data_IF_514205661874
#
_entry.id   IF_514205661874
#
_cell.length_a   1.000
_cell.length_b   1.000
_cell.length_c   1.000
_cell.angle_alpha   90.00
_cell.angle_beta   90.00
_cell.angle_gamma   90.00
#
_symmetry.space_group_name_H-M   'P 1'
#
loop_
_entity.id
_entity.type
_entity.pdbx_description
1 polymer ?
#
# COMPACT_ATOMS: atom_id res chain seq x y z
N UNK A 1 -22.88 19.34 -10.31
CA UNK A 1 -21.88 18.69 -11.19
C UNK A 1 -23.05 17.48 -11.35
N UNK A 2 -22.85 17.19 -12.72
CA UNK A 2 -23.53 16.46 -13.87
C UNK A 2 -24.57 15.41 -13.74
N UNK A 3 -25.52 14.78 -12.96
CA UNK A 3 -26.73 13.68 -13.59
C UNK A 3 -26.46 13.03 -14.27
N UNK A 4 -25.97 11.78 -14.12
CA UNK A 4 -26.02 11.53 -16.37
C UNK A 4 -25.14 10.36 -16.25
N UNK A 5 -24.91 9.96 -15.53
CA UNK A 5 -24.01 8.26 -15.22
C UNK A 5 -25.03 7.47 -14.02
N UNK A 6 -26.27 6.99 -14.22
CA UNK A 6 -26.78 6.26 -13.33
C UNK A 6 -26.19 4.78 -13.80
N UNK A 7 -24.79 4.41 -13.33
CA UNK A 7 -24.68 2.48 -13.38
C UNK A 7 -25.00 2.28 -12.30
N UNK A 8 -25.63 1.32 -12.89
CA UNK A 8 -26.68 -0.22 -11.51
C UNK A 8 -25.89 0.31 -10.81
N UNK A 9 -26.02 0.98 -9.14
CA UNK A 9 -25.64 0.96 -8.14
C UNK A 9 -25.60 -0.44 -7.26
N UNK A 10 -24.39 -1.23 -7.39
CA UNK A 10 -23.78 -2.21 -6.41
C UNK A 10 -23.91 -1.75 -4.86
N UNK A 11 -24.78 -2.02 -3.92
CA UNK A 11 -24.39 -1.75 -2.57
C UNK A 11 -23.13 -2.49 -2.33
N UNK A 12 -22.74 -3.52 -2.44
CA UNK A 12 -21.60 -4.17 -2.10
C UNK A 12 -20.23 -4.05 -2.81
N UNK A 13 -20.76 -2.73 -3.98
CA UNK A 13 -19.36 -2.43 -5.00
C UNK A 13 -19.18 -1.20 -4.06
N UNK A 14 -20.32 -0.62 -3.55
CA UNK A 14 -19.89 1.24 -3.13
C UNK A 14 -19.38 0.51 -1.73
N UNK A 15 -19.72 0.03 -1.02
CA UNK A 15 -19.51 -0.44 0.43
C UNK A 15 -17.84 -0.67 0.87
N UNK A 16 -17.54 -1.56 -0.21
CA UNK A 16 -16.11 -2.41 -0.67
C UNK A 16 -15.37 -0.75 -1.17
N UNK A 17 -15.84 -0.02 -2.47
CA UNK A 17 -14.23 0.92 -2.12
C UNK A 17 -14.65 1.57 -1.48
N UNK A 18 -15.54 2.19 -0.72
CA UNK A 18 -15.87 2.78 0.65
C UNK A 18 -14.94 2.44 1.48
N UNK A 19 -14.61 1.05 1.86
CA UNK A 19 -13.66 0.66 2.54
C UNK A 19 -12.62 0.24 2.97
N UNK A 20 -12.22 0.87 1.22
CA UNK A 20 -10.95 0.57 0.75
C UNK A 20 -10.16 2.71 0.81
N UNK A 21 -10.96 3.26 0.39
CA UNK A 21 -10.77 4.85 0.40
C UNK A 21 -10.95 5.47 1.72
N UNK A 22 -10.84 4.15 2.64
CA UNK A 22 -11.25 4.25 4.02
C UNK A 22 -10.72 3.72 5.48
N UNK A 23 -9.81 3.35 4.81
CA UNK A 23 -8.25 2.46 5.30
C UNK A 23 -7.65 2.55 6.61
N UNK A 24 -7.41 3.96 6.17
CA UNK A 24 -6.44 4.72 7.11
C UNK A 24 -7.46 4.57 8.55
N UNK A 25 -8.77 4.74 8.58
CA UNK A 25 -9.55 5.19 9.71
C UNK A 25 -9.45 3.97 10.41
N UNK A 26 -9.66 2.90 10.17
CA UNK A 26 -9.50 1.32 10.64
C UNK A 26 -7.92 0.83 10.98
N UNK A 27 -7.16 1.38 10.47
CA UNK A 27 -5.69 1.39 11.03
C UNK A 27 -4.99 1.45 12.14
N UNK A 28 -4.67 0.48 12.74
CA UNK A 28 -4.15 0.44 14.23
C UNK A 28 -2.52 -0.28 14.48
N UNK A 29 -1.37 0.42 15.11
CA UNK A 29 -0.46 0.06 15.52
C UNK A 29 -0.42 -1.07 16.29
N UNK A 30 -0.37 -2.06 15.77
CA UNK A 30 -0.22 -3.47 16.05
C UNK A 30 0.87 -3.84 15.78
N UNK A 31 1.38 -5.40 16.70
CA UNK A 31 2.72 -5.61 16.35
C UNK A 31 3.09 -6.66 15.01
N UNK A 32 1.71 -6.64 14.47
CA UNK A 32 2.00 -7.29 13.47
C UNK A 32 2.48 -6.36 12.53
N UNK A 33 1.59 -5.12 12.70
CA UNK A 33 1.44 -3.93 11.18
C UNK A 33 2.72 -3.42 11.92
N UNK A 34 3.10 -2.65 12.64
CA UNK A 34 4.54 -2.39 13.15
C UNK A 34 5.58 -3.49 12.54
N UNK A 35 5.74 -4.93 12.36
CA UNK A 35 6.34 -5.76 11.55
C UNK A 35 6.45 -5.68 10.08
N UNK A 36 5.15 -5.56 9.80
CA UNK A 36 5.11 -5.06 8.17
C UNK A 36 5.46 -4.00 7.97
N UNK A 37 5.62 -2.74 8.18
CA UNK A 37 6.03 -1.53 8.08
C UNK A 37 7.43 -1.35 8.32
N UNK A 38 7.94 -2.16 8.99
CA UNK A 38 9.82 -2.47 9.12
C UNK A 38 10.11 -3.31 8.45
N UNK A 39 9.58 -4.72 7.71
CA UNK A 39 10.13 -5.09 6.71
C UNK A 39 10.05 -4.35 5.30
N UNK A 40 8.90 -4.27 4.99
CA UNK A 40 8.22 -3.50 3.68
C UNK A 40 8.67 -1.95 3.21
N UNK A 41 8.85 -0.74 4.67
CA UNK A 41 8.76 0.17 4.88
C UNK A 41 10.66 0.20 5.07
N UNK A 42 11.27 -0.49 5.11
CA UNK A 42 12.21 -0.33 5.61
C UNK A 42 13.31 -1.15 5.07
N UNK A 43 13.45 -2.72 5.56
CA UNK A 43 14.11 -3.87 5.47
C UNK A 43 14.19 -3.88 4.01
N UNK A 44 13.46 -4.08 3.02
CA UNK A 44 13.78 -4.42 1.71
C UNK A 44 14.03 -3.42 0.61
N UNK A 45 13.80 -2.22 1.01
CA UNK A 45 13.83 -1.31 0.05
C UNK A 45 15.71 -0.88 0.59
N UNK A 46 15.80 -0.99 1.89
CA UNK A 46 17.65 -0.56 2.08
C UNK A 46 18.05 -1.79 1.44
N UNK A 47 18.06 -3.15 1.67
CA UNK A 47 18.49 -4.15 1.05
C UNK A 47 18.76 -4.09 -0.21
N UNK A 48 17.46 -3.84 -1.31
CA UNK A 48 17.89 -3.48 -3.00
C UNK A 48 18.47 -2.66 -2.86
N UNK A 49 18.66 -1.49 -2.23
CA UNK A 49 19.10 -0.46 -2.75
C UNK A 49 21.10 -0.78 -2.51
N UNK A 50 20.85 -1.66 -1.28
CA UNK A 50 22.98 -1.88 -1.55
C UNK A 50 23.04 -2.80 -1.80
N UNK A 51 21.68 -3.86 -2.72
CA UNK A 51 21.89 -5.15 -3.93
C UNK A 51 22.70 -4.75 -4.79
N UNK A 52 22.31 -3.12 -4.88
CA UNK A 52 22.30 -3.08 -6.58
C UNK A 52 23.37 -1.81 -6.75
N UNK A 53 23.40 -1.27 -5.48
CA UNK A 53 25.17 -0.40 -5.15
C UNK A 53 25.96 -1.24 -5.43
N UNK A 54 25.89 -2.72 -4.74
CA UNK A 54 26.96 -3.08 -4.21
C UNK A 54 27.41 -4.28 -6.07
N UNK A 55 26.22 -4.47 -6.65
CA UNK A 55 26.63 -5.39 -7.75
C UNK A 55 27.22 -3.83 -8.72
N UNK A 56 26.77 -2.30 -8.66
CA UNK A 56 27.53 -1.68 -9.61
C UNK A 56 28.86 -0.98 -9.68
N UNK A 57 29.04 -1.23 -8.52
CA UNK A 57 30.42 -1.13 -7.58
C UNK A 57 31.97 -1.99 -7.73
N UNK A 58 31.30 -3.04 -7.81
CA UNK A 58 31.86 -4.10 -8.04
C UNK A 58 32.39 -5.01 -9.41
N UNK A 59 31.29 -4.76 -10.26
CA UNK A 59 31.78 -4.92 -11.63
C UNK A 59 31.56 -3.21 -12.97
N UNK A 60 31.91 -2.54 -12.11
CA UNK A 60 31.97 -1.14 -12.82
C UNK A 60 33.37 -0.59 -13.34
#
# INVERSE_FOLDING_TARGET
MGGGMEANKNKFIEDWGTARENLEHNFRWSRRNLLLVGIFGIAVPVLVYKGIVKEFVLFG
#
